data_IF_020427046530
#
_entry.id   IF_020427046530
#
_cell.length_a   1.000
_cell.length_b   1.000
_cell.length_c   1.000
_cell.angle_alpha   90.00
_cell.angle_beta   90.00
_cell.angle_gamma   90.00
#
_symmetry.space_group_name_H-M   'P 1'
#
loop_
_entity.id
_entity.type
_entity.pdbx_description
1 polymer ?
#
# COMPACT_ATOMS: atom_id res chain seq x y z
N UNK A 1 14.63 3.33 10.27
CA UNK A 1 15.09 4.18 9.09
C UNK A 1 13.02 4.42 8.08
N UNK A 2 13.61 6.01 7.73
CA UNK A 2 12.36 6.42 6.93
C UNK A 2 12.46 5.84 5.21
N UNK A 3 11.78 5.49 4.76
CA UNK A 3 11.64 4.93 3.34
C UNK A 3 10.45 4.91 2.80
N UNK A 4 10.19 5.41 1.91
CA UNK A 4 8.49 5.42 0.66
C UNK A 4 8.59 3.50 0.85
N UNK A 5 7.26 3.30 0.71
CA UNK A 5 6.78 2.04 0.28
C UNK A 5 7.53 1.52 -1.25
N UNK A 6 7.62 2.67 -2.44
CA UNK A 6 8.36 2.61 -3.25
C UNK A 6 9.85 1.85 -2.89
N UNK A 7 10.69 2.57 -2.00
CA UNK A 7 11.76 2.10 -1.70
C UNK A 7 12.47 0.80 -1.24
N UNK A 8 10.97 0.52 -0.30
CA UNK A 8 11.12 -0.45 0.52
C UNK A 8 10.66 -1.91 -0.89
N UNK A 9 10.17 -1.67 -1.55
CA UNK A 9 9.40 -2.46 -2.85
C UNK A 9 10.64 -2.42 -3.92
N UNK A 10 11.64 -1.93 -3.89
CA UNK A 10 12.80 -1.81 -4.92
C UNK A 10 13.95 -2.10 -4.45
N UNK A 11 13.97 -2.10 -2.80
CA UNK A 11 15.09 -2.76 -1.94
C UNK A 11 14.60 -4.34 -1.46
N UNK A 12 13.53 -4.77 -1.52
CA UNK A 12 13.28 -6.13 -1.42
C UNK A 12 13.65 -6.99 0.10
N UNK A 13 13.79 -5.58 0.95
CA UNK A 13 14.47 -6.28 2.21
C UNK A 13 13.36 -6.14 3.37
N UNK A 14 11.92 -6.37 2.81
CA UNK A 14 10.87 -6.87 4.00
C UNK A 14 11.24 -8.03 4.14
N UNK A 15 11.38 -8.45 5.18
CA UNK A 15 11.00 -9.96 5.93
C UNK A 15 9.25 -9.45 6.05
N UNK A 16 8.48 -9.66 4.87
CA UNK A 16 7.33 -9.22 4.70
C UNK A 16 6.02 -10.51 5.76
N UNK A 17 6.49 -9.89 7.56
CA UNK A 17 5.31 -9.99 8.28
C UNK A 17 4.02 -9.78 8.13
N UNK A 18 3.57 -10.39 7.31
CA UNK A 18 2.14 -9.57 6.23
C UNK A 18 1.20 -9.88 7.15
N UNK A 19 0.87 -10.38 8.42
CA UNK A 19 0.14 -9.68 9.61
C UNK A 19 0.27 -8.56 9.88
N UNK A 20 1.75 -8.33 9.99
CA UNK A 20 1.69 -6.62 10.80
C UNK A 20 2.04 -5.69 9.17
N UNK A 21 1.67 -6.27 8.13
CA UNK A 21 1.83 -5.04 6.97
C UNK A 21 0.04 -5.26 6.90
N UNK A 22 -0.50 -5.91 6.95
CA UNK A 22 -1.84 -5.74 6.64
C UNK A 22 -2.73 -5.21 7.98
N UNK A 23 -2.09 -5.06 9.28
CA UNK A 23 -3.06 -4.33 9.90
C UNK A 23 -2.04 -3.29 10.07
N UNK A 24 -0.99 -2.33 9.33
CA UNK A 24 -1.03 -0.97 9.18
C UNK A 24 -1.69 -0.78 8.31
N UNK A 25 -2.16 -1.07 6.52
CA UNK A 25 -3.02 -1.18 5.88
C UNK A 25 -4.15 -0.85 6.10
N UNK A 26 -5.08 -1.46 6.94
CA UNK A 26 -6.25 -1.41 7.56
C UNK A 26 -6.32 0.12 8.59
N UNK A 27 -5.56 0.42 9.13
CA UNK A 27 -5.31 1.54 10.25
C UNK A 27 -4.98 2.77 9.54
N UNK A 28 -4.35 2.66 7.86
CA UNK A 28 -4.36 3.67 7.40
C UNK A 28 -5.37 4.04 6.70
N UNK A 29 -5.81 3.00 6.17
CA UNK A 29 -7.05 3.22 4.92
C UNK A 29 -8.35 3.68 5.21
N UNK A 30 -8.43 3.07 6.66
CA UNK A 30 -9.63 3.56 7.87
C UNK A 30 -9.46 5.17 7.89
N UNK A 31 -8.48 5.88 7.90
CA UNK A 31 -8.25 7.48 8.16
C UNK A 31 -8.97 8.03 6.73
N UNK A 32 -8.84 7.32 5.15
CA UNK A 32 -9.34 7.93 4.36
C UNK A 32 -11.23 7.41 4.46
N UNK A 33 -11.30 6.18 4.51
CA UNK A 33 -12.72 5.82 4.83
C UNK A 33 -13.65 6.64 5.77
N UNK A 34 -13.57 7.17 6.67
CA UNK A 34 -13.93 8.32 7.66
C UNK A 34 -14.15 9.44 6.65
N UNK A 35 -13.29 9.76 5.52
CA UNK A 35 -13.69 10.92 5.40
C UNK A 35 -14.44 10.36 3.69
N UNK A 36 -15.14 9.03 3.66
CA UNK A 36 -15.80 8.60 2.42
C UNK A 36 -15.19 8.42 1.41
N UNK A 37 -13.61 8.15 1.58
CA UNK A 37 -12.58 8.13 0.19
C UNK A 37 -11.85 6.89 0.12
N UNK A 38 -11.39 6.36 -0.71
CA UNK A 38 -10.64 5.25 -1.10
C UNK A 38 -9.46 5.50 -1.39
N UNK A 39 -8.05 5.30 -0.94
CA UNK A 39 -7.06 6.35 -1.57
C UNK A 39 -6.80 4.33 -2.62
N UNK A 40 -6.70 4.86 -4.29
CA UNK A 40 -6.79 3.50 -4.82
C UNK A 40 -4.91 2.97 -4.41
N UNK A 41 -3.77 3.51 -3.92
CA UNK A 41 -2.72 3.04 -4.10
C UNK A 41 -2.39 2.11 -2.80
N UNK A 42 -3.29 2.61 -2.00
CA UNK A 42 -3.30 1.30 -0.55
C UNK A 42 -4.34 0.18 -0.76
N UNK A 43 -5.66 0.23 -1.93
CA UNK A 43 -6.76 -0.56 -2.22
C UNK A 43 -5.75 -1.34 -3.13
N UNK A 44 -4.99 -0.94 -4.05
CA UNK A 44 -4.00 -2.07 -5.09
C UNK A 44 -3.56 -2.70 -4.18
N UNK A 45 -2.20 -2.21 -3.06
CA UNK A 45 -1.34 -2.90 -2.63
C UNK A 45 -2.12 -4.16 -1.34
N UNK A 46 -3.42 -3.94 -1.30
CA UNK A 46 -4.26 -5.09 -0.63
C UNK A 46 -4.60 -6.26 -1.47
N UNK A 47 -4.99 -5.67 -2.65
CA UNK A 47 -5.47 -6.41 -3.85
C UNK A 47 -4.40 -7.57 -4.14
N UNK A 48 -3.17 -6.84 -4.33
CA UNK A 48 -1.78 -7.35 -4.74
C UNK A 48 -1.37 -8.38 -3.07
N UNK A 49 -1.85 -8.15 -2.42
CA UNK A 49 -1.30 -8.95 -0.91
C UNK A 49 -2.48 -9.92 -0.93
N UNK A 50 -3.59 -10.10 -1.11
CA UNK A 50 -5.15 -10.88 -1.29
C UNK A 50 -4.15 -12.30 -2.06
N UNK A 51 -3.86 -11.58 -3.15
CA UNK A 51 -3.60 -12.67 -4.34
C UNK A 51 -2.24 -13.58 -3.87
N UNK A 52 -1.14 -12.57 -3.15
CA UNK A 52 0.13 -13.15 -2.83
C UNK A 52 -0.52 -14.24 -1.45
N UNK A 53 -1.09 -13.94 -0.80
CA UNK A 53 -1.79 -14.95 -0.02
C UNK A 53 -3.09 -16.26 -0.41
N UNK A 54 -3.72 -16.08 -1.58
CA UNK A 54 -3.68 -17.32 -2.48
C UNK A 54 -2.96 -18.56 -2.28
N UNK A 55 -3.49 -19.54 -1.74
CA UNK A 55 -2.78 -21.09 -1.20
C UNK A 55 -3.12 -21.35 -2.48
N UNK A 56 -3.39 -21.59 -3.85
CA UNK A 56 -3.48 -22.04 -5.17
C UNK A 56 -2.19 -22.11 -5.71
N UNK A 57 -1.10 -22.77 -5.07
CA UNK A 57 0.09 -23.35 -5.49
C UNK A 57 0.90 -22.98 -6.42
N UNK A 58 0.42 -21.81 -7.04
CA UNK A 58 1.62 -21.67 -8.41
C UNK A 58 2.43 -20.26 -8.55
N UNK A 59 2.08 -19.41 -7.22
CA UNK A 59 2.46 -18.38 -7.39
C UNK A 59 3.97 -18.07 -6.41
N UNK A 60 4.98 -18.33 -7.35
CA UNK A 60 6.45 -18.54 -6.96
C UNK A 60 6.96 -16.89 -6.29
N UNK A 61 7.55 -16.72 -5.66
CA UNK A 61 8.15 -15.29 -5.00
C UNK A 61 8.55 -14.69 -6.07
N UNK A 62 9.75 -15.25 -7.49
CA UNK A 62 9.57 -14.72 -8.53
C UNK A 62 8.40 -14.03 -9.00
N UNK A 63 7.28 -14.17 -8.93
CA UNK A 63 6.28 -13.84 -9.98
C UNK A 63 5.10 -12.83 -9.15
N UNK A 64 5.19 -12.67 -7.41
CA UNK A 64 4.33 -12.07 -6.40
C UNK A 64 5.19 -10.52 -6.91
N UNK A 65 6.55 -10.53 -6.74
CA UNK A 65 7.79 -9.37 -6.99
C UNK A 65 7.26 -8.91 -8.86
N UNK A 66 7.10 -9.87 -9.27
CA UNK A 66 6.92 -9.02 -11.08
C UNK A 66 5.27 -8.13 -11.04
N UNK A 67 4.55 -9.42 -9.92
CA UNK A 67 3.25 -7.78 -10.29
C UNK A 67 3.55 -6.87 -8.88
N UNK A 68 4.25 -7.31 -8.04
CA UNK A 68 4.23 -5.70 -7.73
C UNK A 68 4.82 -4.67 -8.11
N UNK A 69 5.85 -4.86 -9.08
CA UNK A 69 6.82 -4.41 -9.61
C UNK A 69 5.92 -3.62 -10.64
N UNK A 70 4.96 -4.45 -11.27
CA UNK A 70 4.33 -4.13 -12.34
C UNK A 70 3.18 -3.00 -12.30
N UNK A 71 2.79 -3.22 -10.84
CA UNK A 71 1.34 -2.29 -10.44
C UNK A 71 2.12 -0.83 -9.68
N UNK A 72 3.62 -0.84 -9.27
CA UNK A 72 3.66 0.42 -9.15
C UNK A 72 3.98 1.24 -10.35
N UNK A 73 4.84 0.81 -11.40
CA UNK A 73 4.82 1.48 -12.82
C UNK A 73 3.77 1.41 -13.30
N UNK A 74 2.90 1.33 -13.20
CA UNK A 74 1.67 1.51 -14.01
C UNK A 74 1.01 2.99 -13.54
N UNK A 75 0.82 3.82 -14.49
CA UNK A 75 1.08 5.05 -14.69
C UNK A 75 -0.21 5.67 -13.74
N UNK A 76 0.31 6.77 -12.31
CA UNK A 76 -0.22 6.47 -11.12
C UNK A 76 -0.24 6.65 -10.19
N UNK A 77 0.30 5.09 -10.08
CA UNK A 77 0.49 4.39 -8.49
C UNK A 77 2.02 4.54 -8.06
N UNK A 78 3.17 5.14 -9.17
CA UNK A 78 4.33 5.52 -8.78
C UNK A 78 4.11 6.33 -7.72
N UNK A 79 3.67 7.41 -8.15
CA UNK A 79 3.84 8.83 -7.89
C UNK A 79 2.80 8.77 -6.02
N UNK A 80 2.12 8.29 -6.12
CA UNK A 80 1.44 7.70 -4.85
C UNK A 80 2.06 6.86 -3.83
N UNK A 81 2.58 6.09 -4.57
CA UNK A 81 3.43 4.96 -3.68
C UNK A 81 4.25 5.83 -2.64
N UNK A 82 5.15 6.76 -4.07
CA UNK A 82 6.22 7.88 -2.90
C UNK A 82 5.97 8.57 -1.78
N UNK A 83 4.26 8.72 -1.69
CA UNK A 83 3.43 9.39 -0.92
C UNK A 83 3.52 8.80 0.64
N UNK A 84 3.89 7.38 0.52
CA UNK A 84 3.53 6.84 1.61
C UNK A 84 4.82 6.07 2.23
N UNK A 85 4.71 6.89 3.44
CA UNK A 85 6.07 6.47 3.88
C UNK A 85 5.94 5.22 5.10
N UNK A 86 6.76 4.61 5.09
CA UNK A 86 7.03 3.19 5.94
C UNK A 86 7.85 3.33 6.74
N UNK A 87 7.65 3.20 8.26
CA UNK A 87 8.60 3.11 9.22
C UNK A 87 8.91 1.86 9.56
N UNK A 88 10.07 1.32 9.47
CA UNK A 88 10.29 -0.39 10.28
C UNK A 88 11.41 0.30 11.20
N UNK A 89 10.61 -0.17 12.91
CA UNK A 89 10.97 -0.69 13.83
C UNK A 89 11.70 -2.16 14.38
N UNK A 90 11.96 -1.87 15.51
CA UNK A 90 12.87 -2.91 15.63
C UNK A 90 11.58 -4.10 16.27
N UNK A 91 11.95 -5.48 15.51
CA UNK A 91 11.12 -5.98 15.38
C UNK A 91 9.99 -6.80 14.70
N UNK A 92 10.18 -6.25 13.35
CA UNK A 92 9.45 -6.38 12.27
C UNK A 92 8.14 -5.64 12.23
N UNK A 93 8.06 -4.69 13.44
CA UNK A 93 7.05 -4.00 12.99
C UNK A 93 7.05 -2.76 12.03
N UNK A 94 6.32 -2.66 11.06
CA UNK A 94 5.88 -1.88 9.67
C UNK A 94 5.01 -0.92 10.69
N UNK A 95 4.80 -0.01 10.02
CA UNK A 95 3.93 1.64 10.70
C UNK A 95 4.26 2.19 8.91
N UNK A 96 2.90 2.12 8.35
CA UNK A 96 2.72 2.47 7.11
C UNK A 96 2.24 3.61 7.32
N UNK A 97 2.30 5.46 6.57
CA UNK A 97 1.74 6.85 6.95
C UNK A 97 1.63 7.35 5.34
N UNK A 98 0.67 8.02 5.56
CA UNK A 98 0.44 8.83 4.34
C UNK A 98 1.01 9.95 4.41
N UNK A 99 1.95 10.67 3.57
CA UNK A 99 2.33 12.18 4.35
C UNK A 99 1.50 12.82 3.58
N UNK A 100 1.17 14.24 4.21
CA UNK A 100 0.58 15.38 3.92
C UNK A 100 -0.92 14.82 3.47
N UNK A 101 -1.67 13.98 3.83
CA UNK A 101 -2.71 13.08 3.07
C UNK A 101 -3.93 14.74 2.88
N UNK A 102 -3.89 15.50 3.46
CA UNK A 102 -5.02 16.32 3.22
C UNK A 102 -4.58 17.08 2.03
N UNK A 103 -3.30 17.63 1.69
CA UNK A 103 -2.64 18.34 0.24
C UNK A 103 -2.78 17.61 -0.59
N UNK A 104 -2.80 15.94 -0.57
CA UNK A 104 -3.04 15.01 -1.76
C UNK A 104 -4.32 14.50 -2.24
N UNK A 105 -5.46 14.80 -1.19
CA UNK A 105 -7.04 14.84 -1.55
C UNK A 105 -6.90 16.23 -2.70
N UNK A 106 -6.37 17.19 -1.93
CA UNK A 106 -7.01 18.33 -2.58
C UNK A 106 -6.09 18.33 -4.28
N UNK A 107 -4.71 18.14 -3.97
CA UNK A 107 -3.74 18.36 -5.42
C UNK A 107 -3.71 17.27 -6.57
N UNK A 108 -4.30 15.57 -5.94
CA UNK A 108 -4.54 14.58 -6.94
C UNK A 108 -5.71 14.18 -6.54
N UNK A 109 -6.94 14.49 -6.67
CA UNK A 109 -7.89 13.91 -6.19
C UNK A 109 -8.44 12.69 -7.28
N UNK A 110 -8.01 12.68 -8.44
CA UNK A 110 -7.93 10.80 -8.80
C UNK A 110 -6.86 9.83 -8.52
N UNK A 111 -6.26 10.40 -7.77
CA UNK A 111 -6.01 9.34 -6.39
C UNK A 111 -6.81 8.72 -5.89
N UNK A 112 -8.22 9.15 -5.53
CA UNK A 112 -9.24 9.02 -4.59
C UNK A 112 -10.03 8.55 -5.22
N UNK A 113 -11.19 7.86 -4.93
CA UNK A 113 -12.13 7.04 -4.83
C UNK A 113 -13.39 7.62 -3.73
N UNK A 114 -14.73 7.94 -4.43
CA UNK A 114 -15.81 7.98 -3.56
C UNK A 114 -15.97 6.60 -2.75
N UNK A 115 -15.81 6.37 -1.79
CA UNK A 115 -16.22 5.11 -0.80
C UNK A 115 -18.21 5.59 -0.71
N UNK A 116 -19.15 5.10 -1.19
CA UNK A 116 -20.53 5.53 -0.43
C UNK A 116 -20.44 4.18 0.53
N UNK A 117 -21.15 4.29 2.19
CA UNK A 117 -21.23 3.49 3.38
C UNK A 117 -22.03 3.41 3.02
N UNK A 118 -23.20 2.99 1.91
CA UNK A 118 -24.48 2.30 1.98
C UNK A 118 -24.42 1.18 0.89
N UNK A 119 -23.59 0.15 1.85
CA UNK A 119 -23.66 -1.13 1.14
C UNK A 119 -23.40 -1.82 2.35
#
# INVERSE_FOLDING_TARGET
MRTTLFDLIDEWTLEWDRAMIDLTLDDVSKAFYQRGLVFLALEKLWDLLEIVDDPSEYVTDQRKIAMVEKLLREKGFEKAAMSVEVEVSEGSVYRITVVNADELISLNPSWFETYDRDE
#
